data_IF_461248754007
#
_entry.id   IF_461248754007
#
_cell.length_a   1.000
_cell.length_b   1.000
_cell.length_c   1.000
_cell.angle_alpha   90.00
_cell.angle_beta   90.00
_cell.angle_gamma   90.00
#
_symmetry.space_group_name_H-M   'P 1'
#
loop_
_entity.id
_entity.type
_entity.pdbx_description
1 polymer ?
#
# COMPACT_ATOMS: atom_id res chain seq x y z
N UNK A 1 0.56 -5.85 -37.73
CA UNK A 1 2.59 -5.30 -37.73
C UNK A 1 2.25 -3.47 -36.83
N UNK A 2 1.97 -2.77 -37.29
CA UNK A 2 2.09 -1.22 -36.69
C UNK A 2 1.32 -1.60 -35.54
N UNK A 3 0.18 -1.69 -35.13
CA UNK A 3 0.08 -2.40 -33.42
C UNK A 3 0.59 -2.79 -32.63
N UNK A 4 1.42 -4.12 -33.27
CA UNK A 4 1.93 -4.41 -31.96
C UNK A 4 3.33 -4.17 -31.31
N UNK A 5 3.73 -3.66 -33.10
CA UNK A 5 5.28 -2.53 -32.42
C UNK A 5 4.49 -1.23 -31.40
N UNK A 6 3.88 -0.64 -31.60
CA UNK A 6 3.21 0.42 -30.99
C UNK A 6 2.67 -0.19 -29.25
N UNK A 7 2.22 -1.17 -29.27
CA UNK A 7 1.57 -1.91 -27.78
C UNK A 7 3.38 -2.24 -27.25
N UNK A 8 4.00 -2.95 -27.97
CA UNK A 8 5.30 -3.06 -27.52
C UNK A 8 6.21 -2.15 -27.05
N UNK A 9 6.51 -0.70 -27.37
CA UNK A 9 6.94 0.21 -27.37
C UNK A 9 6.22 0.81 -26.10
N UNK A 10 5.02 0.83 -25.81
CA UNK A 10 3.61 1.03 -24.61
C UNK A 10 3.88 0.64 -23.30
N UNK A 11 4.50 -0.84 -23.22
CA UNK A 11 4.47 -1.34 -22.64
C UNK A 11 6.16 -1.81 -22.26
N UNK A 12 7.23 -1.20 -23.25
CA UNK A 12 8.40 -1.26 -22.26
C UNK A 12 8.46 0.21 -21.84
N UNK A 13 7.98 1.06 -22.18
CA UNK A 13 7.97 2.61 -21.56
C UNK A 13 6.78 2.92 -20.37
N UNK A 14 6.03 2.14 -20.44
CA UNK A 14 4.96 1.99 -18.95
C UNK A 14 6.33 0.72 -18.15
N UNK A 15 6.43 0.04 -18.30
CA UNK A 15 7.46 -0.66 -17.56
C UNK A 15 8.50 0.34 -16.83
N UNK A 16 9.12 0.89 -17.80
CA UNK A 16 10.10 2.06 -16.91
C UNK A 16 9.92 2.89 -16.10
N UNK A 17 8.75 3.00 -16.40
CA UNK A 17 7.70 4.18 -15.89
C UNK A 17 7.54 3.34 -14.11
N UNK A 18 6.67 2.68 -14.26
CA UNK A 18 6.31 1.86 -12.83
C UNK A 18 7.38 1.23 -12.13
N UNK A 19 8.95 1.16 -12.78
CA UNK A 19 10.21 0.47 -11.80
C UNK A 19 9.95 2.04 -11.29
N UNK A 20 10.72 3.09 -12.06
CA UNK A 20 10.84 4.33 -11.32
C UNK A 20 9.92 4.82 -10.25
N UNK A 21 8.25 4.60 -10.79
CA UNK A 21 8.14 4.77 -9.64
C UNK A 21 7.85 4.19 -7.89
N UNK A 22 8.23 2.66 -8.47
CA UNK A 22 8.48 2.19 -7.19
C UNK A 22 9.86 2.54 -6.22
N UNK A 23 10.61 2.74 -6.79
CA UNK A 23 11.94 2.85 -6.57
C UNK A 23 11.98 4.31 -5.43
N UNK A 24 11.27 5.46 -6.72
CA UNK A 24 11.15 6.99 -6.23
C UNK A 24 10.15 6.83 -4.87
N UNK A 25 9.19 6.10 -4.91
CA UNK A 25 7.86 6.30 -3.81
C UNK A 25 8.29 5.24 -2.88
N UNK A 26 7.89 4.06 -3.68
CA UNK A 26 7.53 2.47 -2.95
C UNK A 26 8.46 2.73 -2.35
N UNK A 27 9.99 2.06 -1.89
CA UNK A 27 10.91 1.51 -1.38
C UNK A 27 11.08 2.85 -0.39
N UNK A 28 11.10 4.28 -0.61
CA UNK A 28 11.79 5.10 0.55
C UNK A 28 10.05 4.84 1.68
N UNK A 29 9.04 4.64 0.82
CA UNK A 29 7.44 4.74 2.00
C UNK A 29 8.31 3.29 2.84
N UNK A 30 8.67 2.16 2.11
CA UNK A 30 8.69 0.90 2.78
C UNK A 30 9.65 0.93 3.65
N UNK A 31 10.53 1.79 3.33
CA UNK A 31 12.09 1.73 4.43
C UNK A 31 11.50 2.28 5.85
N UNK A 32 10.52 3.56 5.59
CA UNK A 32 10.32 4.68 6.43
C UNK A 32 9.42 3.71 7.39
N UNK A 33 8.47 3.27 6.57
CA UNK A 33 7.37 2.38 7.60
C UNK A 33 7.87 1.29 8.27
N UNK A 34 9.01 0.49 7.63
CA UNK A 34 9.74 -0.53 8.48
C UNK A 34 10.78 -0.10 9.75
N UNK A 35 11.47 1.14 9.19
CA UNK A 35 12.11 1.72 10.02
C UNK A 35 11.16 2.14 11.63
N UNK A 36 10.15 2.80 11.45
CA UNK A 36 9.14 3.04 12.63
C UNK A 36 8.87 1.95 13.12
N UNK A 37 8.14 0.90 12.56
CA UNK A 37 8.00 -0.36 12.79
C UNK A 37 9.19 -0.82 14.05
N UNK A 38 10.50 -1.57 13.18
CA UNK A 38 11.99 -1.72 14.16
C UNK A 38 12.37 -0.70 15.44
N UNK A 39 12.16 0.63 14.65
CA UNK A 39 12.34 2.00 16.43
C UNK A 39 11.14 1.29 17.30
N UNK A 40 10.06 1.46 16.82
CA UNK A 40 9.21 1.32 17.65
C UNK A 40 9.31 0.06 18.40
N UNK A 41 9.09 -0.91 18.45
CA UNK A 41 9.52 -2.35 18.80
C UNK A 41 10.87 -2.40 19.98
N UNK A 42 12.14 -1.71 19.02
CA UNK A 42 13.09 -1.81 20.31
C UNK A 42 12.73 -0.86 21.00
N UNK A 43 12.23 0.67 20.71
CA UNK A 43 11.90 1.27 22.26
C UNK A 43 10.90 0.89 23.48
N UNK A 44 10.33 0.19 23.14
CA UNK A 44 9.37 -1.07 23.66
C UNK A 44 10.38 -2.24 24.67
N UNK A 45 10.77 -3.19 24.02
CA UNK A 45 11.99 -3.75 24.58
C UNK A 45 12.66 -3.14 25.17
N UNK A 46 13.32 -2.07 25.23
CA UNK A 46 14.43 -1.39 25.67
C UNK A 46 13.73 -0.67 27.08
N UNK A 47 12.45 -0.22 26.95
CA UNK A 47 11.75 0.61 28.54
C UNK A 47 10.82 0.23 29.43
N UNK A 48 10.52 -0.91 28.61
CA UNK A 48 8.94 -2.21 29.43
C UNK A 48 10.08 -3.31 29.89
N UNK A 49 9.39 -3.94 31.01
CA UNK A 49 9.38 -5.46 31.18
C UNK A 49 8.03 -6.16 30.54
N UNK A 50 8.78 -7.50 29.75
CA UNK A 50 7.31 -7.92 29.59
C UNK A 50 6.42 -8.26 30.29
N UNK A 51 5.28 -8.06 29.82
CA UNK A 51 3.89 -7.93 30.67
C UNK A 51 4.01 -7.08 31.69
N UNK A 52 4.20 -5.87 31.39
CA UNK A 52 4.15 -4.56 31.62
C UNK A 52 2.94 -4.02 31.05
N UNK A 53 1.88 -3.56 31.49
CA UNK A 53 1.06 -2.57 30.70
C UNK A 53 0.71 -0.97 31.55
N UNK A 54 0.60 -0.30 30.46
CA UNK A 54 1.03 1.88 30.70
C UNK A 54 0.08 2.01 30.46
N UNK A 55 -1.10 2.50 30.63
CA UNK A 55 -2.03 3.58 30.24
C UNK A 55 -1.15 4.42 29.56
N UNK A 56 -2.14 5.03 28.32
CA UNK A 56 -1.45 5.97 27.54
C UNK A 56 -2.43 7.11 27.55
N UNK A 57 -4.13 6.67 26.86
CA UNK A 57 -5.10 7.35 26.98
C UNK A 57 -6.24 6.70 27.54
N UNK A 58 -6.47 7.04 28.76
CA UNK A 58 -7.59 6.32 29.83
C UNK A 58 -8.88 5.87 29.20
N UNK A 59 -8.98 4.47 29.42
CA UNK A 59 -10.06 3.45 28.47
C UNK A 59 -9.99 3.49 27.01
N UNK A 60 -8.80 4.04 26.31
CA UNK A 60 -8.72 3.87 24.89
C UNK A 60 -7.63 3.08 24.40
N UNK A 61 -6.44 3.56 24.97
CA UNK A 61 -5.19 3.31 24.27
C UNK A 61 -4.31 3.06 25.48
N UNK A 62 -3.21 1.54 24.97
CA UNK A 62 -2.63 1.45 27.09
C UNK A 62 -1.04 0.82 25.77
N UNK A 63 -0.10 0.87 26.39
CA UNK A 63 1.40 0.26 25.99
C UNK A 63 1.46 -1.27 27.02
N UNK A 64 1.46 -2.30 26.19
CA UNK A 64 1.22 -3.93 27.09
C UNK A 64 2.35 -4.40 26.29
N UNK A 65 3.17 -4.72 26.69
CA UNK A 65 4.87 -5.08 26.11
C UNK A 65 4.10 -6.89 26.01
N UNK A 66 4.07 -7.24 25.13
CA UNK A 66 4.11 -8.61 24.91
C UNK A 66 4.48 -9.58 23.47
N UNK A 67 5.40 -10.49 23.87
CA UNK A 67 6.02 -11.42 22.64
C UNK A 67 4.79 -12.08 21.98
N UNK A 68 4.53 -11.94 21.14
CA UNK A 68 3.45 -12.71 20.37
C UNK A 68 4.44 -13.94 18.96
N UNK A 69 4.42 -15.48 19.75
CA UNK A 69 4.94 -16.21 19.06
C UNK A 69 4.80 -16.33 17.44
N UNK A 70 3.25 -15.71 17.35
CA UNK A 70 2.23 -16.22 16.17
C UNK A 70 1.96 -17.70 16.14
N UNK A 71 0.99 -17.45 16.37
CA UNK A 71 -0.80 -18.27 16.21
C UNK A 71 -1.83 -17.50 16.47
N UNK A 72 -3.02 -16.98 15.84
CA UNK A 72 -4.33 -16.27 15.99
C UNK A 72 -4.98 -17.27 16.72
N UNK A 73 -5.15 -17.12 17.81
CA UNK A 73 -5.70 -17.77 18.78
C UNK A 73 -6.00 -19.51 18.86
N UNK A 74 -4.80 -19.62 19.14
CA UNK A 74 -4.20 -20.82 20.51
C UNK A 74 -4.14 -22.28 19.21
N UNK A 75 -4.16 -22.17 18.21
CA UNK A 75 -3.87 -23.43 17.12
C UNK A 75 -2.88 -23.63 17.26
N UNK A 76 -2.03 -22.65 17.30
CA UNK A 76 -0.05 -23.17 16.96
C UNK A 76 0.49 -22.58 17.91
N UNK A 77 0.31 -22.41 18.90
CA UNK A 77 1.33 -21.88 19.94
C UNK A 77 2.28 -22.88 20.00
N UNK A 78 2.26 -24.10 20.20
CA UNK A 78 3.73 -25.01 19.91
C UNK A 78 4.20 -24.94 18.96
N UNK A 79 4.13 -24.26 17.92
CA UNK A 79 4.62 -24.38 16.60
C UNK A 79 5.05 -22.93 16.20
N UNK A 80 6.10 -22.40 16.64
CA UNK A 80 6.34 -21.10 16.24
C UNK A 80 7.59 -21.22 14.37
N UNK A 81 8.05 -22.31 14.29
CA UNK A 81 8.30 -22.54 13.09
C UNK A 81 7.11 -22.45 11.88
N UNK A 82 6.23 -23.03 12.13
CA UNK A 82 4.96 -23.35 11.08
C UNK A 82 4.69 -21.78 11.10
N UNK A 83 4.72 -20.67 11.99
CA UNK A 83 4.21 -19.43 12.03
C UNK A 83 5.16 -18.43 11.09
N UNK A 84 6.52 -19.08 11.27
CA UNK A 84 7.42 -18.14 10.38
C UNK A 84 7.83 -18.87 9.34
N UNK A 85 7.33 -19.68 8.84
CA UNK A 85 7.17 -20.47 7.40
C UNK A 85 5.67 -19.81 6.98
N UNK A 86 4.93 -19.52 7.33
CA UNK A 86 3.76 -19.01 6.79
C UNK A 86 3.89 -17.73 6.52
N UNK A 87 4.93 -16.76 7.53
CA UNK A 87 5.13 -15.02 7.75
C UNK A 87 6.19 -15.59 6.14
N UNK A 88 7.25 -16.08 5.77
CA UNK A 88 8.22 -16.21 4.89
C UNK A 88 7.29 -16.05 3.95
N UNK A 89 6.56 -17.24 3.76
CA UNK A 89 5.77 -17.39 2.44
C UNK A 89 4.75 -16.36 1.84
N UNK A 90 4.15 -15.60 2.77
CA UNK A 90 3.53 -14.34 2.91
C UNK A 90 4.16 -13.13 2.29
N UNK A 91 5.37 -13.42 3.01
CA UNK A 91 6.37 -11.76 2.66
C UNK A 91 6.90 -12.46 1.35
N UNK A 92 7.28 -13.58 0.79
CA UNK A 92 7.70 -13.74 -0.60
C UNK A 92 6.33 -13.95 -1.76
N UNK A 93 5.49 -13.94 -1.30
CA UNK A 93 4.29 -13.61 -2.27
C UNK A 93 3.91 -12.14 -2.50
N UNK A 94 4.19 -11.63 -1.54
CA UNK A 94 3.60 -9.93 -1.62
C UNK A 94 4.96 -9.44 -2.40
N UNK A 95 6.25 -10.02 -2.16
CA UNK A 95 7.45 -9.52 -2.99
C UNK A 95 6.82 -9.82 -4.17
N UNK A 96 6.34 -10.87 -4.94
CA UNK A 96 5.99 -11.17 -6.01
C UNK A 96 5.34 -10.02 -6.59
N UNK A 97 3.90 -9.89 -5.94
CA UNK A 97 3.16 -9.07 -6.13
C UNK A 97 3.70 -7.78 -6.38
N UNK A 98 4.16 -7.18 -5.65
CA UNK A 98 5.24 -5.99 -5.49
C UNK A 98 5.95 -5.32 -7.04
N UNK A 99 6.68 -6.99 -7.13
CA UNK A 99 7.42 -6.50 -8.48
C UNK A 99 6.57 -6.56 -9.63
N UNK A 100 5.54 -7.50 -9.74
CA UNK A 100 5.14 -7.29 -11.31
C UNK A 100 3.63 -6.91 -11.32
N UNK A 101 2.89 -6.03 -9.90
CA UNK A 101 1.91 -4.84 -10.07
C UNK A 101 2.61 -3.81 -11.33
N UNK A 102 1.59 -3.47 -11.86
CA UNK A 102 1.81 -2.50 -13.08
C UNK A 102 0.70 -1.38 -12.74
N UNK A 103 -0.70 -1.33 -12.20
CA UNK A 103 -1.42 -0.55 -12.21
C UNK A 103 -1.33 0.22 -10.66
N UNK A 104 -1.35 1.38 -10.39
CA UNK A 104 -0.88 2.61 -9.23
C UNK A 104 -1.95 2.00 -8.43
N UNK A 105 -2.99 1.73 -8.68
CA UNK A 105 -4.01 1.65 -7.74
C UNK A 105 -3.95 0.28 -6.70
N UNK A 106 -2.83 -0.31 -7.17
CA UNK A 106 -2.75 -1.26 -6.09
C UNK A 106 -1.53 -1.64 -5.89
N UNK A 107 -0.64 -0.51 -6.37
CA UNK A 107 0.61 -0.33 -6.19
C UNK A 107 0.96 0.08 -4.48
N UNK A 108 0.18 1.15 -4.07
CA UNK A 108 0.19 1.81 -2.36
C UNK A 108 -0.29 0.92 -1.53
N UNK A 109 -1.43 -0.20 -1.75
CA UNK A 109 -2.14 -0.99 -0.99
C UNK A 109 -1.03 -1.88 -0.84
N UNK A 110 0.03 -2.86 -1.74
CA UNK A 110 1.02 -3.52 -1.71
C UNK A 110 2.16 -2.91 -1.19
N UNK A 111 2.32 -1.78 -1.42
CA UNK A 111 3.46 -1.34 -0.32
C UNK A 111 2.77 -1.35 1.32
N UNK A 112 1.92 -0.73 1.85
CA UNK A 112 2.38 -1.16 3.14
C UNK A 112 1.73 -2.89 3.64
N UNK A 113 1.26 -3.21 2.69
CA UNK A 113 1.69 -5.02 3.34
C UNK A 113 2.69 -5.05 2.95
N UNK A 114 3.54 -4.82 2.27
CA UNK A 114 4.59 -5.53 2.30
C UNK A 114 5.68 -4.71 3.18
N UNK A 115 5.91 -3.98 3.70
CA UNK A 115 6.05 -2.61 5.04
C UNK A 115 5.40 -3.71 6.10
N UNK A 116 4.49 -3.95 6.69
CA UNK A 116 4.14 -4.40 7.52
C UNK A 116 4.26 -6.13 7.59
N UNK A 117 4.30 -7.29 6.41
CA UNK A 117 4.94 -8.25 6.44
C UNK A 117 5.86 -8.60 6.27
N UNK A 118 6.92 -7.38 5.82
CA UNK A 118 8.33 -7.22 6.43
C UNK A 118 9.27 -7.20 7.90
N UNK A 119 8.36 -6.35 8.47
CA UNK A 119 8.39 -6.01 9.60
C UNK A 119 8.36 -6.69 10.64
N UNK A 120 7.05 -7.58 10.98
CA UNK A 120 6.63 -8.81 11.43
C UNK A 120 7.73 -9.72 11.30
N UNK A 121 7.84 -9.81 10.25
CA UNK A 121 9.02 -11.05 9.51
C UNK A 121 10.96 -10.72 9.81
N UNK A 122 10.62 -9.48 10.14
CA UNK A 122 12.09 -9.28 10.45
C UNK A 122 12.19 -8.83 12.38
N UNK A 123 11.21 -8.90 12.96
CA UNK A 123 10.88 -8.89 14.26
C UNK A 123 11.29 -10.49 14.73
N UNK A 124 10.74 -11.42 13.88
CA UNK A 124 10.91 -12.70 14.30
C UNK A 124 12.20 -13.24 14.31
N UNK A 125 13.48 -12.45 13.76
CA UNK A 125 14.66 -12.44 13.91
C UNK A 125 15.74 -12.19 15.63
N UNK A 126 15.09 -11.04 15.72
CA UNK A 126 15.97 -10.64 16.86
C UNK A 126 15.08 -10.24 18.09
N UNK A 127 13.32 -10.56 17.99
CA UNK A 127 12.63 -10.56 19.12
C UNK A 127 13.11 -11.22 20.26
N UNK A 128 12.85 -10.61 21.61
CA UNK A 128 13.32 -11.46 22.84
C UNK A 128 12.29 -12.90 23.06
N UNK A 129 12.85 -13.61 23.48
CA UNK A 129 12.18 -14.70 23.71
C UNK A 129 10.97 -14.75 24.92
N UNK A 130 10.14 -15.49 24.22
CA UNK A 130 9.01 -15.60 25.06
C UNK A 130 8.72 -15.94 26.45
N UNK A 131 7.94 -15.66 27.24
CA UNK A 131 7.86 -15.95 28.81
C UNK A 131 8.17 -17.56 28.74
N UNK A 132 8.10 -18.44 28.03
CA UNK A 132 8.48 -20.35 27.99
C UNK A 132 9.58 -19.76 27.45
N UNK A 133 10.79 -19.21 27.08
CA UNK A 133 11.93 -19.53 26.17
C UNK A 133 11.84 -19.36 25.16
N UNK A 134 10.55 -19.06 24.47
CA UNK A 134 10.51 -19.58 22.75
C UNK A 134 11.11 -18.52 22.09
N UNK A 135 11.83 -18.58 21.28
CA UNK A 135 12.46 -17.77 20.21
C UNK A 135 11.50 -17.69 18.91
N UNK A 136 11.57 -16.53 17.96
CA UNK A 136 10.86 -16.53 16.79
C UNK A 136 9.42 -15.50 16.61
N UNK A 137 9.19 -15.17 17.63
CA UNK A 137 8.04 -14.33 18.32
C UNK A 137 7.92 -12.91 17.68
N UNK A 138 7.18 -11.98 18.11
CA UNK A 138 7.03 -10.60 17.14
C UNK A 138 6.60 -9.83 18.48
N UNK A 139 6.98 -8.68 18.62
CA UNK A 139 6.83 -7.44 19.67
C UNK A 139 5.92 -6.39 19.70
N UNK A 140 4.67 -7.12 20.11
CA UNK A 140 3.46 -6.19 20.52
C UNK A 140 3.41 -5.64 21.00
N UNK A 141 2.82 -3.93 21.01
CA UNK A 141 2.65 -3.15 22.18
C UNK A 141 1.72 -2.13 22.15
N UNK A 142 0.61 -1.80 21.26
CA UNK A 142 0.08 -1.09 20.96
C UNK A 142 -1.34 -1.95 21.75
N UNK A 143 -2.29 -1.61 22.17
CA UNK A 143 -3.12 -2.54 23.24
C UNK A 143 -4.68 -1.26 23.28
N UNK A 144 -5.37 -1.22 21.78
CA UNK A 144 -6.80 -0.84 21.86
C UNK A 144 -7.92 -1.37 23.14
N UNK A 145 -7.76 -0.60 24.07
CA UNK A 145 -8.91 -0.98 25.19
C UNK A 145 -10.57 -1.06 24.24
N UNK A 146 -11.33 -2.28 24.13
CA UNK A 146 -12.51 -2.01 24.21
C UNK A 146 -13.41 -2.55 25.37
N UNK A 147 -12.89 -2.25 26.35
CA UNK A 147 -14.09 -2.57 27.56
C UNK A 147 -14.97 -1.71 27.79
N UNK A 148 -14.89 -0.23 27.37
CA UNK A 148 -16.42 0.72 26.87
C UNK A 148 -17.41 -0.31 26.08
N UNK A 149 -16.97 -1.02 25.06
CA UNK A 149 -17.59 -1.73 24.46
C UNK A 149 -18.31 -3.21 24.58
N UNK A 150 -17.73 -3.18 25.96
CA UNK A 150 -17.85 -4.87 26.56
C UNK A 150 -17.22 -6.13 25.37
N UNK A 151 -16.13 -5.43 24.91
CA UNK A 151 -15.39 -6.26 23.85
C UNK A 151 -13.68 -6.80 24.08
N UNK A 152 -13.36 -7.75 24.07
CA UNK A 152 -11.55 -7.95 24.40
C UNK A 152 -10.91 -7.27 23.93
N UNK A 153 -9.88 -6.58 24.51
CA UNK A 153 -8.91 -5.74 24.38
C UNK A 153 -7.72 -6.55 23.18
N UNK A 154 -7.15 -5.89 21.89
CA UNK A 154 -6.54 -6.32 20.84
C UNK A 154 -5.05 -5.62 21.00
N UNK A 155 -4.21 -6.32 21.20
CA UNK A 155 -2.94 -6.10 20.87
C UNK A 155 -2.22 -6.03 19.46
N UNK A 156 -1.24 -5.21 19.41
CA UNK A 156 -1.07 -5.07 18.18
C UNK A 156 0.57 -4.38 18.03
N UNK A 157 1.05 -4.21 16.48
CA UNK A 157 2.29 -3.09 16.59
C UNK A 157 1.87 -2.26 15.11
N UNK A 158 3.07 -1.80 15.26
CA UNK A 158 3.12 -0.58 13.73
C UNK A 158 2.85 -1.23 12.60
N UNK A 159 3.70 -2.39 12.67
CA UNK A 159 3.85 -3.64 10.99
C UNK A 159 2.24 -4.40 11.17
N UNK A 160 1.61 -4.23 11.87
CA UNK A 160 0.00 -5.14 11.76
C UNK A 160 -0.96 -3.94 11.24
N UNK A 161 -0.37 -2.79 12.14
CA UNK A 161 -1.52 -1.37 11.73
C UNK A 161 -1.33 -1.00 9.63
N UNK A 162 -0.02 -1.36 9.63
CA UNK A 162 0.25 -1.50 7.96
C UNK A 162 -0.37 -2.31 6.97
N UNK A 163 -0.57 -3.33 7.71
CA UNK A 163 -1.26 -4.13 7.10
C UNK A 163 -2.75 -4.05 7.48
N UNK A 164 -3.51 -3.61 8.70
CA UNK A 164 -4.61 -3.02 8.11
C UNK A 164 -5.02 -2.27 7.36
N UNK A 165 -4.20 -0.88 7.27
CA UNK A 165 -4.11 -0.09 6.17
C UNK A 165 -4.07 -0.20 5.19
N UNK A 166 -3.39 -1.48 4.66
CA UNK A 166 -3.20 -2.27 3.05
C UNK A 166 -4.22 -2.60 3.30
N UNK A 167 -5.06 -3.26 3.89
CA UNK A 167 -6.33 -3.72 3.41
C UNK A 167 -7.37 -3.36 3.07
N UNK A 168 -7.43 -1.55 4.13
CA UNK A 168 -8.32 -0.67 3.50
C UNK A 168 -8.22 -0.39 1.95
N UNK A 169 -6.47 0.09 1.77
CA UNK A 169 -6.25 0.35 0.68
C UNK A 169 -6.54 -0.59 -0.50
N UNK A 170 -6.27 -1.42 -0.62
CA UNK A 170 -7.01 -2.49 -1.66
C UNK A 170 -8.47 -2.42 -1.67
N UNK A 171 -8.79 -2.78 -0.29
CA UNK A 171 -10.80 -2.49 -1.38
C UNK A 171 -10.88 -0.94 -1.47
N UNK A 172 -10.26 0.07 -1.60
CA UNK A 172 -10.67 1.00 -2.38
C UNK A 172 -10.50 1.20 -3.45
N UNK A 173 -9.14 0.38 -3.88
CA UNK A 173 -8.94 0.43 -5.01
C UNK A 173 -9.33 -0.81 -5.58
N UNK A 174 -9.85 -1.95 -5.42
CA UNK A 174 -11.22 -2.31 -5.78
C UNK A 174 -12.35 -2.13 -5.97
N UNK A 175 -12.91 -1.30 -5.20
CA UNK A 175 -14.22 -0.40 -5.46
C UNK A 175 -14.04 0.73 -6.43
N UNK A 176 -12.84 1.60 -6.12
CA UNK A 176 -12.55 2.51 -8.04
C UNK A 176 -12.85 1.30 -9.24
N UNK A 177 -11.61 0.42 -9.20
CA UNK A 177 -11.32 -0.51 -10.07
C UNK A 177 -13.03 -0.57 -10.85
N UNK A 178 -14.16 -1.76 -10.09
CA UNK A 178 -15.51 -1.98 -10.11
C UNK A 178 -16.16 -0.77 -10.52
N UNK A 179 -16.03 0.66 -9.86
CA UNK A 179 -17.05 1.20 -10.62
C UNK A 179 -16.29 2.25 -12.25
N UNK A 180 -14.94 1.77 -12.49
CA UNK A 180 -14.71 2.48 -13.57
C UNK A 180 -14.87 1.47 -14.58
N UNK A 181 -14.43 0.15 -14.32
CA UNK A 181 -14.78 -0.86 -15.44
C UNK A 181 -16.40 -0.90 -15.84
N UNK A 182 -17.16 -0.33 -14.95
CA UNK A 182 -19.04 -0.53 -15.09
C UNK A 182 -19.40 1.01 -15.98
N UNK A 183 -18.73 1.87 -15.66
CA UNK A 183 -18.62 2.87 -16.28
C UNK A 183 -18.20 2.93 -17.29
N UNK A 184 -17.06 2.73 -17.94
CA UNK A 184 -16.41 2.34 -19.30
C UNK A 184 -17.37 0.95 -20.03
N UNK A 185 -18.27 0.20 -19.39
CA UNK A 185 -19.22 -0.90 -20.26
C UNK A 185 -20.62 0.09 -20.51
N UNK A 186 -20.61 1.08 -19.91
CA UNK A 186 -21.66 2.00 -19.68
C UNK A 186 -21.67 2.92 -21.30
N UNK A 187 -20.25 3.74 -21.33
CA UNK A 187 -20.06 4.56 -22.33
C UNK A 187 -19.73 3.86 -23.38
N UNK A 188 -19.33 2.48 -23.75
CA UNK A 188 -19.61 1.43 -24.84
C UNK A 188 -20.30 1.25 -25.40
N UNK A 189 -21.62 1.73 -25.17
CA UNK A 189 -22.93 1.78 -25.53
C UNK A 189 -23.12 2.81 -26.77
N UNK A 190 -22.42 3.96 -26.51
CA UNK A 190 -22.18 4.74 -27.34
C UNK A 190 -21.22 5.29 -27.72
N UNK A 191 -20.39 4.43 -28.90
CA UNK A 191 -19.09 4.35 -29.56
C UNK A 191 -18.66 5.46 -29.77
N UNK A 192 -19.13 6.76 -30.91
CA UNK A 192 -18.74 8.19 -30.38
C UNK A 192 -18.54 8.82 -28.84
N UNK A 193 -18.85 8.71 -27.72
CA UNK A 193 -18.90 9.01 -26.25
C UNK A 193 -17.68 8.52 -25.98
N UNK A 194 -17.75 6.96 -25.98
CA UNK A 194 -16.80 6.50 -25.96
C UNK A 194 -15.17 6.56 -26.39
N UNK A 195 -15.15 6.77 -27.06
CA UNK A 195 -14.15 7.60 -28.07
C UNK A 195 -13.46 8.89 -27.65
N UNK A 196 -14.38 9.67 -27.65
CA UNK A 196 -13.87 10.95 -26.58
C UNK A 196 -13.66 10.88 -25.12
N UNK A 197 -13.85 10.05 -24.15
CA UNK A 197 -13.45 9.79 -23.52
C UNK A 197 -12.49 8.71 -23.63
N UNK A 198 -11.56 8.15 -24.17
CA UNK A 198 -10.70 7.83 -24.66
C UNK A 198 -9.82 8.83 -24.55
N UNK A 199 -9.75 9.51 -25.87
CA UNK A 199 -8.95 11.00 -26.14
C UNK A 199 -9.00 11.81 -24.87
N UNK A 200 -9.67 11.98 -24.32
CA UNK A 200 -9.51 12.86 -22.89
C UNK A 200 -8.61 12.13 -22.22
N UNK A 201 -8.96 10.70 -21.32
CA UNK A 201 -8.17 10.07 -20.63
C UNK A 201 -7.10 9.90 -21.25
N UNK A 202 -6.63 9.91 -22.81
CA UNK A 202 -4.95 9.86 -23.60
C UNK A 202 -4.71 11.68 -23.13
N UNK A 203 -4.86 12.34 -23.04
CA UNK A 203 -4.74 13.45 -23.06
C UNK A 203 -4.08 14.01 -21.46
N UNK A 204 -4.56 13.46 -20.40
CA UNK A 204 -4.51 13.62 -19.29
C UNK A 204 -3.39 12.60 -18.72
N UNK A 205 -3.42 11.08 -19.67
CA UNK A 205 -2.03 10.41 -18.77
C UNK A 205 -0.82 11.41 -19.43
N UNK A 206 -0.90 11.95 -20.73
CA UNK A 206 0.42 12.25 -21.64
C UNK A 206 0.86 13.66 -20.72
N UNK A 207 -0.06 14.43 -20.78
CA UNK A 207 0.06 15.97 -19.36
C UNK A 207 1.02 15.17 -18.52
N UNK A 208 0.18 13.80 -17.53
CA UNK A 208 1.16 13.62 -16.57
C UNK A 208 2.50 13.48 -16.82
N UNK A 209 2.49 12.32 -17.90
CA UNK A 209 3.83 12.05 -17.99
C UNK A 209 4.67 13.30 -18.28
N UNK A 210 4.22 14.64 -19.07
CA UNK A 210 5.25 15.58 -19.29
C UNK A 210 5.33 16.12 -18.05
N UNK A 211 4.78 16.43 -17.28
CA UNK A 211 4.71 16.89 -16.03
C UNK A 211 5.46 15.78 -14.96
N UNK A 212 5.31 14.67 -14.56
CA UNK A 212 6.61 13.99 -14.28
C UNK A 212 7.99 13.71 -14.82
N UNK A 213 8.08 14.08 -16.12
CA UNK A 213 9.49 14.54 -16.68
C UNK A 213 10.17 15.47 -16.37
N UNK A 214 9.27 16.29 -15.61
CA UNK A 214 10.66 17.82 -15.23
C UNK A 214 11.48 17.10 -13.87
N UNK A 215 11.14 16.03 -13.62
CA UNK A 215 11.43 15.76 -12.01
C UNK A 215 12.94 15.23 -12.16
N UNK A 216 12.97 14.46 -13.13
CA UNK A 216 13.87 13.49 -13.39
C UNK A 216 14.85 13.58 -14.95
N UNK A 217 14.31 14.34 -15.35
CA UNK A 217 14.57 14.48 -17.28
C UNK A 217 15.40 15.73 -16.98
N UNK A 218 17.00 16.22 -16.90
CA UNK A 218 17.58 17.69 -17.08
C UNK A 218 16.92 18.40 -18.17
N UNK A 219 16.98 17.46 -19.05
CA UNK A 219 16.57 18.07 -20.73
C UNK A 219 15.10 18.07 -20.80
N UNK A 220 13.77 17.96 -20.77
CA UNK A 220 12.67 17.99 -21.22
C UNK A 220 12.24 19.03 -21.81
N UNK A 221 12.39 18.95 -23.17
CA UNK A 221 11.43 20.17 -24.15
C UNK A 221 10.43 20.72 -23.67
N UNK A 222 9.56 20.05 -23.36
CA UNK A 222 8.47 20.22 -23.13
C UNK A 222 8.02 19.98 -21.57
N UNK A 223 9.19 20.81 -20.39
CA UNK A 223 8.85 20.86 -19.08
C UNK A 223 7.37 21.72 -18.67
N UNK A 224 6.32 21.02 -18.04
CA UNK A 224 5.51 21.86 -17.64
C UNK A 224 5.33 22.13 -16.32
N UNK A 225 5.21 23.03 -15.45
CA UNK A 225 4.53 23.26 -14.05
C UNK A 225 3.61 22.97 -13.31
N UNK A 226 3.53 22.48 -11.91
CA UNK A 226 2.49 21.82 -11.56
C UNK A 226 1.36 22.83 -11.87
N UNK A 227 1.67 24.25 -11.96
CA UNK A 227 0.40 25.24 -12.40
C UNK A 227 -0.32 25.02 -13.28
N UNK A 228 0.54 24.50 -14.70
CA UNK A 228 0.11 24.22 -16.06
C UNK A 228 -0.58 23.09 -15.63
N UNK A 229 -0.19 21.83 -14.93
CA UNK A 229 -0.44 20.70 -15.05
C UNK A 229 -2.14 20.93 -14.45
N UNK A 230 -2.44 20.97 -13.49
CA UNK A 230 -3.58 21.92 -12.89
C UNK A 230 -4.35 22.35 -13.76
N UNK A 231 -4.17 23.16 -14.39
CA UNK A 231 -4.69 23.89 -15.59
C UNK A 231 -5.32 23.05 -16.76
N UNK A 232 -4.39 21.99 -17.30
CA UNK A 232 -4.24 21.23 -18.26
C UNK A 232 -5.50 20.25 -17.72
N UNK A 233 -5.08 20.13 -16.54
CA UNK A 233 -6.43 18.97 -16.02
C UNK A 233 -8.00 19.59 -15.84
N UNK A 234 -8.11 20.88 -15.61
CA UNK A 234 -9.27 21.26 -15.20
C UNK A 234 -9.90 21.33 -16.74
N UNK A 235 -9.27 21.94 -17.86
CA UNK A 235 -9.93 21.76 -19.21
C UNK A 235 -10.12 20.77 -19.12
N UNK A 236 -9.49 19.73 -19.38
CA UNK A 236 -9.75 18.38 -20.20
C UNK A 236 -11.34 17.89 -19.26
N UNK A 237 -11.13 17.90 -17.83
CA UNK A 237 -12.58 17.66 -16.89
C UNK A 237 -13.71 18.77 -17.74
N UNK A 238 -13.85 19.82 -17.80
CA UNK A 238 -14.89 20.76 -18.86
C UNK A 238 -14.74 20.15 -19.88
N UNK A 239 -13.82 20.13 -20.67
CA UNK A 239 -13.97 19.18 -22.49
C UNK A 239 -15.09 18.03 -22.20
N UNK A 240 -14.79 17.15 -21.50
CA UNK A 240 -15.49 16.12 -21.01
C UNK A 240 -17.00 16.30 -20.62
N UNK A 241 -16.91 17.29 -19.41
CA UNK A 241 -18.51 17.54 -19.09
C UNK A 241 -19.64 18.29 -20.14
N UNK A 242 -19.00 18.80 -20.92
CA UNK A 242 -19.74 19.28 -22.41
C UNK A 242 -19.77 18.65 -22.97
N UNK A 243 -18.94 17.44 -23.81
CA UNK A 243 -19.10 16.63 -24.76
C UNK A 243 -20.22 15.57 -24.14
N UNK A 244 -19.95 15.41 -22.83
CA UNK A 244 -20.76 14.19 -22.30
C UNK A 244 -22.38 14.47 -21.92
N UNK A 245 -22.50 15.98 -22.19
CA UNK A 245 -24.08 16.74 -22.15
C UNK A 245 -24.87 16.60 -23.36
N UNK A 246 -23.77 16.81 -24.60
CA UNK A 246 -23.98 16.78 -26.18
C UNK A 246 -24.41 15.43 -26.78
N UNK A 247 -23.98 14.78 -26.03
CA UNK A 247 -23.95 13.07 -26.60
C UNK A 247 -24.48 11.93 -25.39
N UNK A 248 -25.12 12.93 -24.59
CA UNK A 248 -26.04 12.06 -23.51
C UNK A 248 -27.46 12.07 -23.97
#
# INVERSE_FOLDING_TARGET
>A
MKEFFFNLKGTLKNYNYILKYKLVWCLPIILFLLFLDWLSKGIVTSTMNLGDDKEFISGLINFEYTINPGAAYGINADLPTLAISIAIFVSLFIIVAFIFVKDKWWILGINFMLAGSLGNLIARIWAPPTENGIYGGVVDFLKFDFSFLGSDSYIFNLADAWVTISVILIIIALIIYLYCEIYELKLKKNEKLFEIYNDVQSQKLLTFEIYWSTFYKKDSENKISYKEYIQKMKSFNMKWKNEKKENN
#
